data_IF_052553679755
#
_entry.id   IF_052553679755
#
_cell.length_a   1.000
_cell.length_b   1.000
_cell.length_c   1.000
_cell.angle_alpha   90.00
_cell.angle_beta   90.00
_cell.angle_gamma   90.00
#
_symmetry.space_group_name_H-M   'P 1'
#
loop_
_entity.id
_entity.type
_entity.pdbx_description
1 polymer ?
#
# COMPACT_ATOMS: atom_id res chain seq x y z
N UNK A 1 25.69 -47.62 16.41
CA UNK A 1 26.83 -46.80 16.57
C UNK A 1 26.30 -45.73 16.20
N UNK A 2 25.92 -44.26 17.08
CA UNK A 2 26.39 -42.86 17.09
C UNK A 2 26.05 -42.27 15.49
N UNK A 3 24.89 -41.44 15.71
CA UNK A 3 24.58 -39.99 16.06
C UNK A 3 25.51 -39.35 15.07
N UNK A 4 25.25 -37.88 14.83
CA UNK A 4 25.77 -36.65 13.99
C UNK A 4 25.36 -36.83 12.82
N UNK A 5 24.05 -36.81 12.24
CA UNK A 5 23.77 -35.93 11.03
C UNK A 5 21.90 -35.63 10.96
N UNK A 6 21.74 -35.39 12.39
CA UNK A 6 20.42 -34.92 12.23
C UNK A 6 20.29 -33.37 12.83
N UNK A 7 21.19 -32.51 11.88
CA UNK A 7 21.32 -30.93 11.72
C UNK A 7 21.15 -30.51 10.92
N UNK A 8 20.36 -29.88 10.16
CA UNK A 8 19.69 -28.87 9.44
C UNK A 8 18.45 -29.59 8.19
N UNK A 9 17.82 -30.73 8.89
CA UNK A 9 15.99 -30.54 8.55
C UNK A 9 15.61 -29.49 9.74
N UNK A 10 15.73 -28.27 8.60
CA UNK A 10 14.40 -27.27 9.55
C UNK A 10 14.54 -25.46 8.71
N UNK A 11 13.64 -26.09 7.81
CA UNK A 11 13.72 -24.77 7.14
C UNK A 11 12.33 -24.64 5.82
N UNK A 12 11.80 -24.66 6.29
CA UNK A 12 9.73 -24.44 5.32
C UNK A 12 9.69 -23.38 5.46
N UNK A 13 9.66 -22.50 4.73
CA UNK A 13 8.62 -21.38 4.33
C UNK A 13 9.04 -20.21 3.17
N UNK A 14 8.39 -19.77 2.31
CA UNK A 14 7.80 -19.33 1.24
C UNK A 14 8.70 -18.22 1.20
N UNK A 15 8.27 -17.59 -0.64
CA UNK A 15 7.96 -16.47 -0.68
C UNK A 15 6.80 -16.60 -1.46
N UNK A 16 5.58 -16.53 -1.41
CA UNK A 16 4.29 -16.53 -2.40
C UNK A 16 4.19 -14.79 -2.28
N UNK A 17 5.09 -13.50 -2.45
CA UNK A 17 5.07 -12.40 -1.99
C UNK A 17 5.27 -11.45 -3.01
N UNK A 18 6.24 -12.47 -4.52
CA UNK A 18 6.74 -11.80 -5.62
C UNK A 18 5.51 -11.28 -6.46
N UNK A 19 4.64 -12.48 -6.58
CA UNK A 19 3.56 -12.05 -7.95
C UNK A 19 2.49 -10.81 -7.75
N UNK A 20 2.30 -10.05 -6.92
CA UNK A 20 1.47 -8.80 -6.44
C UNK A 20 1.53 -7.60 -7.08
N UNK A 21 3.18 -7.93 -7.21
CA UNK A 21 3.24 -6.55 -7.76
C UNK A 21 3.29 -6.16 -9.14
N UNK A 22 3.25 -7.35 -10.23
CA UNK A 22 3.01 -7.37 -11.69
C UNK A 22 1.49 -6.94 -11.51
N UNK A 23 0.57 -7.25 -11.02
CA UNK A 23 -0.83 -7.23 -11.73
C UNK A 23 -1.42 -6.07 -11.30
N UNK A 24 -0.96 -4.74 -10.56
CA UNK A 24 -1.04 -3.69 -10.68
C UNK A 24 -1.39 -2.87 -11.91
N UNK A 25 0.05 -3.82 -13.17
CA UNK A 25 0.41 -2.85 -14.30
C UNK A 25 -0.50 -3.48 -15.15
N UNK A 26 -1.04 -4.78 -14.95
CA UNK A 26 -2.09 -5.57 -15.94
C UNK A 26 -3.54 -4.79 -16.26
N UNK A 27 -4.08 -4.09 -15.55
CA UNK A 27 -5.15 -3.54 -15.81
C UNK A 27 -5.33 -2.38 -16.80
N UNK A 28 -4.58 -2.37 -18.36
CA UNK A 28 -4.08 -1.74 -18.77
C UNK A 28 -5.22 -1.59 -20.26
N UNK A 29 -6.31 -2.32 -19.98
CA UNK A 29 -7.34 -2.28 -21.30
C UNK A 29 -8.40 -1.47 -20.88
N UNK A 30 -8.51 -0.18 -20.86
CA UNK A 30 -9.54 0.82 -20.40
C UNK A 30 -9.03 2.32 -21.76
N UNK A 31 -9.84 3.19 -22.31
CA UNK A 31 -9.61 3.80 -22.66
C UNK A 31 -9.37 5.33 -21.53
N UNK A 32 -8.06 5.71 -21.43
CA UNK A 32 -7.51 6.73 -20.97
C UNK A 32 -5.88 7.00 -20.71
N UNK A 33 -5.89 8.21 -20.46
CA UNK A 33 -4.44 9.05 -20.49
C UNK A 33 -3.82 7.88 -19.57
N UNK A 34 -2.39 8.25 -19.78
CA UNK A 34 -1.42 7.72 -18.78
C UNK A 34 -1.54 8.36 -17.63
N UNK A 35 -2.25 9.35 -17.49
CA UNK A 35 -2.48 10.14 -16.14
C UNK A 35 -3.64 10.03 -15.85
N UNK A 36 -4.61 10.00 -16.23
CA UNK A 36 -5.92 9.50 -15.79
C UNK A 36 -5.44 7.74 -15.25
N UNK A 37 -5.03 6.98 -15.56
CA UNK A 37 -5.14 5.74 -14.83
C UNK A 37 -4.46 5.71 -13.37
N UNK A 38 -3.27 6.72 -13.92
CA UNK A 38 -2.91 6.71 -12.37
C UNK A 38 -3.36 8.12 -11.46
N UNK A 39 -4.28 8.85 -11.77
CA UNK A 39 -5.22 9.38 -10.50
C UNK A 39 -6.33 8.71 -10.23
N UNK A 40 -6.36 7.66 -10.33
CA UNK A 40 -7.68 6.29 -10.78
C UNK A 40 -6.84 5.47 -9.21
N UNK A 41 -5.50 5.05 -9.70
CA UNK A 41 -5.22 4.29 -8.71
C UNK A 41 -5.42 4.86 -7.42
N UNK A 42 -5.25 6.07 -7.35
CA UNK A 42 -4.80 6.70 -5.80
C UNK A 42 -6.17 6.89 -5.43
N UNK A 43 -7.34 7.12 -5.74
CA UNK A 43 -8.51 7.48 -5.70
C UNK A 43 -8.93 6.41 -4.66
N UNK A 44 -9.13 4.90 -5.68
CA UNK A 44 -9.47 3.51 -4.90
C UNK A 44 -8.45 3.08 -3.71
N UNK A 45 -7.43 3.55 -3.43
CA UNK A 45 -6.06 3.37 -2.48
C UNK A 45 -7.03 4.10 -1.48
N UNK A 46 -7.42 5.37 -1.34
CA UNK A 46 -8.35 6.23 -0.48
C UNK A 46 -8.69 6.02 0.14
N UNK A 47 -10.09 5.27 -0.58
CA UNK A 47 -11.38 5.02 0.16
C UNK A 47 -10.80 3.24 1.14
N UNK A 48 -10.44 2.63 0.50
CA UNK A 48 -9.63 1.54 1.51
C UNK A 48 -9.06 1.61 2.63
N UNK A 49 -7.52 2.75 2.43
CA UNK A 49 -7.06 2.76 3.73
C UNK A 49 -8.02 3.70 4.97
N UNK A 50 -8.97 4.67 3.97
CA UNK A 50 -9.68 5.52 5.22
C UNK A 50 -10.34 4.85 5.96
N UNK A 51 -11.42 3.74 5.06
CA UNK A 51 -12.23 3.14 5.62
C UNK A 51 -12.04 2.04 6.61
N UNK A 52 -10.08 1.92 6.65
CA UNK A 52 -9.60 0.84 7.50
C UNK A 52 -8.93 1.06 8.86
N UNK A 53 -8.57 2.39 8.51
CA UNK A 53 -8.48 3.03 9.54
C UNK A 53 -9.38 3.88 10.52
N UNK A 54 -11.11 3.92 9.92
CA UNK A 54 -11.79 4.42 10.63
C UNK A 54 -12.36 3.02 11.48
N UNK A 55 -12.20 2.21 11.25
CA UNK A 55 -12.69 0.86 11.65
C UNK A 55 -11.86 0.96 13.17
N UNK A 56 -10.35 0.42 12.60
CA UNK A 56 -9.42 0.35 13.84
C UNK A 56 -9.93 1.46 15.09
N UNK A 57 -10.29 2.88 14.55
CA UNK A 57 -10.02 3.81 15.62
C UNK A 57 -11.70 3.70 16.08
N UNK A 58 -13.01 3.55 15.44
CA UNK A 58 -13.95 2.78 16.27
C UNK A 58 -13.62 1.50 16.80
N UNK A 59 -12.93 0.99 16.78
CA UNK A 59 -12.86 -0.37 17.57
C UNK A 59 -12.08 -0.27 18.88
N UNK A 60 -10.92 0.39 18.80
CA UNK A 60 -10.27 1.40 19.87
C UNK A 60 -11.09 1.99 20.93
N UNK A 61 -11.67 2.87 20.38
CA UNK A 61 -12.94 3.80 21.51
C UNK A 61 -13.71 2.61 22.32
N UNK A 62 -14.28 1.47 21.42
CA UNK A 62 -14.90 0.89 22.07
C UNK A 62 -14.33 -0.28 22.96
N UNK A 63 -13.11 0.16 22.74
CA UNK A 63 -11.93 -1.34 23.97
C UNK A 63 -11.69 -2.32 23.55
N UNK A 64 -11.92 -2.55 22.45
CA UNK A 64 -12.19 -3.54 21.31
C UNK A 64 -10.18 -3.90 20.69
N UNK A 65 -9.47 -2.68 20.66
CA UNK A 65 -8.77 -2.66 20.07
C UNK A 65 -7.65 -1.99 21.15
N UNK A 66 -6.20 -2.29 20.77
CA UNK A 66 -5.25 -2.12 21.82
C UNK A 66 -4.74 -0.81 21.71
N UNK A 67 -3.91 -0.21 22.68
CA UNK A 67 -3.47 1.47 22.52
C UNK A 67 -2.38 0.94 21.01
N UNK A 68 -1.31 -0.47 21.02
CA UNK A 68 -0.56 -0.50 20.31
C UNK A 68 -0.84 -0.42 18.80
N UNK A 69 -2.11 -1.53 18.71
CA UNK A 69 -3.04 -1.81 17.33
C UNK A 69 -3.25 -0.37 16.78
N UNK A 70 -4.21 0.68 17.38
CA UNK A 70 -4.66 2.17 17.15
C UNK A 70 -2.86 3.27 16.56
N UNK A 71 -1.88 2.88 17.64
CA UNK A 71 -0.75 3.22 17.27
C UNK A 71 0.27 2.63 16.08
N UNK A 72 -0.16 2.07 15.64
CA UNK A 72 0.22 0.91 14.52
C UNK A 72 -0.61 1.71 13.26
N UNK A 73 -2.00 1.55 13.51
CA UNK A 73 -2.91 2.46 12.68
C UNK A 73 -2.81 3.60 12.22
N UNK A 74 -2.58 4.50 13.11
CA UNK A 74 -2.25 5.51 12.88
C UNK A 74 -0.90 5.88 12.12
N UNK A 75 0.56 5.38 12.45
CA UNK A 75 1.84 4.76 11.50
C UNK A 75 1.72 4.92 10.40
N UNK A 76 0.69 3.50 10.60
CA UNK A 76 0.42 3.04 8.98
C UNK A 76 -0.45 4.31 8.12
N UNK A 77 -1.43 4.93 8.32
CA UNK A 77 -2.32 5.77 8.05
C UNK A 77 -1.50 7.26 7.12
N UNK A 78 -0.50 7.55 8.35
CA UNK A 78 0.31 8.78 8.22
C UNK A 78 1.01 8.70 7.02
N UNK A 79 2.25 7.33 6.94
CA UNK A 79 2.49 7.27 5.59
C UNK A 79 1.84 6.70 4.57
N UNK A 80 0.69 6.52 4.72
CA UNK A 80 -0.20 6.12 3.17
C UNK A 80 -0.51 7.80 2.95
N UNK A 81 -0.97 8.42 3.69
CA UNK A 81 -1.33 10.03 3.54
C UNK A 81 -0.35 10.68 2.21
N UNK A 82 0.77 10.46 3.80
CA UNK A 82 1.81 11.41 2.89
C UNK A 82 2.53 10.69 1.46
N UNK A 83 2.60 9.78 1.77
CA UNK A 83 2.88 8.98 0.30
C UNK A 83 1.94 9.55 -1.03
N UNK A 84 0.48 9.61 -0.67
CA UNK A 84 -0.59 9.52 -1.51
C UNK A 84 -0.27 11.54 -2.18
N UNK A 85 0.09 12.01 -0.84
CA UNK A 85 0.20 14.09 -0.85
C UNK A 85 1.40 14.18 -1.69
N UNK A 86 2.26 13.60 -1.82
CA UNK A 86 3.78 13.76 -2.81
C UNK A 86 3.08 13.36 -4.19
N UNK A 87 2.55 11.96 -4.45
CA UNK A 87 1.65 11.52 -5.59
C UNK A 87 0.89 12.47 -6.44
N UNK A 88 -0.04 12.96 -5.62
CA UNK A 88 -0.74 13.91 -5.83
C UNK A 88 -0.29 15.34 -6.33
N UNK A 89 1.09 15.52 -5.79
CA UNK A 89 1.73 16.84 -6.27
C UNK A 89 2.54 16.47 -7.26
N UNK A 90 3.42 15.12 -7.68
CA UNK A 90 3.55 14.80 -8.55
C UNK A 90 2.80 15.24 -10.36
N UNK A 91 1.54 14.23 -9.82
CA UNK A 91 0.64 14.62 -10.72
C UNK A 91 -0.40 15.43 -11.34
N UNK A 92 -0.05 16.67 -10.26
CA UNK A 92 -0.50 17.59 -10.21
C UNK A 92 0.51 18.19 -11.28
N UNK A 93 1.87 18.59 -10.87
CA UNK A 93 2.45 18.77 -11.68
C UNK A 93 2.72 18.57 -12.96
N UNK A 94 2.68 17.01 -13.45
CA UNK A 94 2.75 16.62 -14.43
C UNK A 94 1.18 17.06 -15.46
N UNK A 95 0.36 16.99 -14.97
CA UNK A 95 -1.29 17.68 -15.67
C UNK A 95 -0.81 19.36 -15.81
N UNK A 96 -0.03 20.07 -14.94
CA UNK A 96 0.16 21.76 -15.64
C UNK A 96 1.43 21.42 -16.79
N UNK A 97 2.03 19.93 -17.06
CA UNK A 97 3.16 20.45 -17.54
C UNK A 97 2.71 19.77 -19.07
N UNK A 98 1.58 19.04 -19.36
CA UNK A 98 1.23 18.51 -20.24
C UNK A 98 1.60 16.92 -20.38
N UNK A 99 1.10 16.11 -21.51
CA UNK A 99 0.94 14.63 -21.74
C UNK A 99 2.27 13.96 -21.78
N UNK A 100 3.69 14.76 -22.30
CA UNK A 100 5.20 13.72 -21.76
C UNK A 100 5.50 14.00 -20.25
N UNK A 101 4.79 14.71 -19.50
CA UNK A 101 5.47 15.27 -18.47
C UNK A 101 5.62 14.39 -17.28
N UNK A 102 5.09 13.36 -17.35
CA UNK A 102 5.56 11.73 -16.95
C UNK A 102 6.83 11.69 -16.73
N UNK A 103 7.41 11.79 -18.28
CA UNK A 103 8.79 11.11 -18.65
C UNK A 103 9.72 12.48 -17.51
N UNK A 104 9.17 13.18 -16.96
CA UNK A 104 10.53 14.48 -16.03
C UNK A 104 10.99 13.29 -15.55
N UNK A 105 12.36 13.72 -15.23
CA UNK A 105 13.42 12.88 -14.72
C UNK A 105 12.80 12.55 -13.18
N UNK A 106 13.27 11.36 -12.84
CA UNK A 106 12.58 10.82 -11.99
C UNK A 106 11.68 10.98 -11.19
N UNK A 107 10.09 11.45 -12.11
CA UNK A 107 8.69 11.33 -11.69
C UNK A 107 8.05 10.14 -11.80
N UNK A 108 8.23 8.92 -12.74
CA UNK A 108 7.70 7.70 -12.55
C UNK A 108 8.44 7.20 -11.74
N UNK A 109 9.42 7.00 -11.51
CA UNK A 109 9.99 6.30 -10.21
C UNK A 109 9.84 6.62 -9.15
N UNK A 110 9.45 8.15 -8.38
CA UNK A 110 8.64 8.44 -7.53
C UNK A 110 7.49 8.21 -7.42
N UNK A 111 6.28 8.45 -8.83
CA UNK A 111 4.87 7.83 -8.39
C UNK A 111 5.02 6.09 -8.28
N UNK A 112 6.05 5.08 -8.60
CA UNK A 112 6.25 3.86 -8.59
C UNK A 112 6.21 3.68 -7.02
N UNK A 113 7.47 4.06 -6.28
CA UNK A 113 7.41 4.43 -4.97
C UNK A 113 6.39 4.49 -4.11
N UNK A 114 6.01 5.73 -4.33
CA UNK A 114 4.65 6.28 -3.71
C UNK A 114 3.30 5.40 -3.62
N UNK A 115 3.13 4.72 -4.74
CA UNK A 115 2.35 4.01 -4.90
C UNK A 115 2.68 2.57 -4.44
N UNK A 116 4.20 2.21 -4.55
CA UNK A 116 3.98 1.07 -3.64
C UNK A 116 3.59 1.09 -1.75
N UNK A 117 4.14 2.36 -1.51
CA UNK A 117 3.54 2.83 0.24
C UNK A 117 2.53 2.41 0.02
N UNK A 118 1.93 3.48 -0.70
CA UNK A 118 -0.22 3.49 -0.55
C UNK A 118 -0.39 1.95 -0.57
N UNK A 119 -0.20 1.04 -1.22
CA UNK A 119 -0.86 -0.27 -1.82
C UNK A 119 -0.18 -0.58 -0.16
N UNK A 120 0.69 -0.81 -0.22
CA UNK A 120 1.11 -1.40 1.13
C UNK A 120 0.27 -1.32 2.41
N UNK A 121 0.61 0.05 3.09
CA UNK A 121 -0.20 0.60 4.07
C UNK A 121 -1.48 0.51 3.52
N UNK A 122 -2.24 -0.03 2.77
CA UNK A 122 -3.91 0.52 2.50
C UNK A 122 -4.02 -1.32 2.91
N UNK A 123 -3.52 -2.24 2.54
CA UNK A 123 -3.25 -3.82 2.98
C UNK A 123 -2.97 -4.04 4.46
N UNK A 124 -1.90 -3.53 5.10
CA UNK A 124 -1.64 -3.70 6.16
C UNK A 124 -2.95 -2.94 7.47
N UNK A 125 -3.33 -1.93 6.57
CA UNK A 125 -4.67 -1.61 7.52
C UNK A 125 -5.71 -1.99 7.19
N UNK A 126 -6.20 -2.84 5.72
CA UNK A 126 -7.11 -3.58 6.01
C UNK A 126 -7.11 -4.65 6.65
N UNK A 127 -5.84 -5.49 6.56
CA UNK A 127 -5.48 -6.74 8.20
C UNK A 127 -5.38 -6.28 9.50
N UNK A 128 -4.88 -5.22 9.77
CA UNK A 128 -5.17 -4.75 11.02
C UNK A 128 -6.85 -4.63 11.38
N UNK A 129 -7.51 -4.23 10.57
CA UNK A 129 -8.98 -3.54 10.88
C UNK A 129 -10.19 -5.00 10.95
N UNK A 130 -9.54 -5.83 10.40
CA UNK A 130 -10.19 -7.25 9.94
C UNK A 130 -9.43 -8.22 11.48
N UNK A 131 -8.38 -7.97 12.02
CA UNK A 131 -8.28 -8.25 13.20
C UNK A 131 -9.00 -7.89 14.43
N UNK A 132 -9.38 -6.42 14.59
CA UNK A 132 -10.28 -5.83 15.59
C UNK A 132 -11.41 -6.15 15.61
N UNK A 133 -11.81 -6.41 14.72
CA UNK A 133 -13.58 -6.70 14.69
C UNK A 133 -13.65 -8.39 14.63
N UNK A 134 -12.75 -9.28 14.78
CA UNK A 134 -13.28 -10.72 15.03
C UNK A 134 -13.80 -10.59 16.42
#
# INVERSE_FOLDING_TARGET
>A
MKRDREEMLAGARRPRVAVVALCALAALVGCGTPLDRAEDAYSVEESTARKSYLIVGRAYLKGQATEDQMAKARSLYDAYFEAQRRAYEDLAAARTEGDTALDAPGRRERLVVNAAVVTRCAVELAALAKEVTK
#
